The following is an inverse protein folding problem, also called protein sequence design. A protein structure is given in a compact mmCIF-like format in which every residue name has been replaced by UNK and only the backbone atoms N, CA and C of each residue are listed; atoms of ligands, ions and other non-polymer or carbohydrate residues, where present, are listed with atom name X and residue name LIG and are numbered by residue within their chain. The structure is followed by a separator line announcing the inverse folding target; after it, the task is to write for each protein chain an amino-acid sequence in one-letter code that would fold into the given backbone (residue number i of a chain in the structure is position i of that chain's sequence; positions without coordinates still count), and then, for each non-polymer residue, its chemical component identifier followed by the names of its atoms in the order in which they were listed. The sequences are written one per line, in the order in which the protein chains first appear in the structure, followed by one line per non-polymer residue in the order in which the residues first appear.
data_IF_621998734590
#
_entry.id   IF_621998734590
#
_cell.length_a   1.000
_cell.length_b   1.000
_cell.length_c   1.000
_cell.angle_alpha   90.00
_cell.angle_beta   90.00
_cell.angle_gamma   90.00
#
_symmetry.space_group_name_H-M   'P 1'
#
loop_
_entity.id
_entity.type
_entity.pdbx_description
1 polymer ?
#
# COMPACT_ATOMS: atom_id res chain seq x y z
N UNK A 1 -10.21 27.89 38.72
CA UNK A 1 -9.70 26.07 38.18
C UNK A 1 -9.82 26.52 36.75
N UNK A 2 -8.71 25.91 36.02
CA UNK A 2 -8.98 26.13 34.53
C UNK A 2 -9.31 24.79 33.96
N UNK A 3 -10.64 24.70 33.55
CA UNK A 3 -11.19 23.50 32.61
C UNK A 3 -10.49 22.77 31.59
N UNK A 4 -9.61 22.55 31.51
CA UNK A 4 -8.77 21.56 30.23
C UNK A 4 -9.61 21.07 29.30
N UNK A 5 -9.77 21.35 28.12
CA UNK A 5 -10.44 21.37 26.96
C UNK A 5 -10.35 19.82 26.73
N UNK A 6 -11.43 19.17 26.67
CA UNK A 6 -11.50 17.58 26.68
C UNK A 6 -10.57 17.09 25.51
N UNK A 7 -9.51 16.82 25.43
CA UNK A 7 -8.23 15.94 24.23
C UNK A 7 -9.72 14.24 23.90
N UNK A 8 -9.33 14.45 22.76
CA UNK A 8 -9.89 13.87 21.72
C UNK A 8 -9.05 12.54 21.42
N UNK A 9 -9.07 11.37 21.90
CA UNK A 9 -7.93 10.42 21.85
C UNK A 9 -7.96 9.66 20.42
N UNK A 10 -7.13 9.35 19.83
CA UNK A 10 -7.02 8.57 18.56
C UNK A 10 -6.93 6.80 19.23
N UNK A 11 -7.27 5.87 18.21
CA UNK A 11 -6.99 4.74 18.64
C UNK A 11 -5.61 4.20 19.10
N UNK A 12 -4.93 4.50 18.68
CA UNK A 12 -3.14 4.59 18.82
C UNK A 12 -3.10 4.92 20.29
N UNK A 13 -3.26 5.82 20.46
CA UNK A 13 -2.84 6.57 22.08
C UNK A 13 -4.04 5.72 22.99
N UNK A 14 -5.43 5.57 22.68
CA UNK A 14 -6.07 4.80 23.72
C UNK A 14 -5.45 2.88 23.65
N UNK A 15 -4.73 2.56 22.91
CA UNK A 15 -4.16 1.18 22.85
C UNK A 15 -2.78 1.21 23.45
N UNK A 16 -2.02 2.75 23.60
CA UNK A 16 -0.89 3.23 24.27
C UNK A 16 -1.23 2.93 25.96
N UNK A 17 -2.23 3.45 26.27
CA UNK A 17 -2.92 3.60 27.54
C UNK A 17 -3.27 2.20 28.11
N UNK A 18 -3.74 1.06 27.12
CA UNK A 18 -3.92 0.10 27.80
C UNK A 18 -3.03 -0.80 28.03
N UNK A 19 -2.14 -0.68 27.02
CA UNK A 19 -1.20 -1.83 26.61
C UNK A 19 -0.21 -1.41 27.88
N UNK A 20 0.07 0.22 28.20
CA UNK A 20 1.10 0.65 29.26
C UNK A 20 0.30 0.01 30.66
N UNK A 21 -1.05 0.24 30.88
CA UNK A 21 -2.20 -0.78 32.57
C UNK A 21 -1.24 -2.05 32.23
N UNK A 22 -1.49 -2.61 31.03
CA UNK A 22 -1.33 -4.21 31.11
C UNK A 22 0.35 -4.20 31.22
N UNK A 23 0.83 -3.95 30.51
CA UNK A 23 2.54 -3.87 30.75
C UNK A 23 3.32 -3.85 32.45
N UNK A 24 2.28 -3.01 33.20
CA UNK A 24 2.98 -2.54 34.03
C UNK A 24 1.69 -2.79 35.62
N UNK A 25 1.61 -4.01 35.51
CA UNK A 25 0.32 -4.75 36.72
C UNK A 25 -1.02 -3.95 37.26
N UNK A 26 -1.51 -3.74 35.94
CA UNK A 26 -3.19 -3.23 35.79
C UNK A 26 -2.91 -2.06 36.83
N UNK A 27 -2.25 -0.61 36.43
CA UNK A 27 -1.72 0.50 36.86
C UNK A 27 -3.27 1.22 37.10
N UNK A 28 -3.52 1.58 38.07
CA UNK A 28 -4.73 2.44 38.37
C UNK A 28 -4.96 3.84 37.55
N UNK A 29 -6.31 4.41 37.90
CA UNK A 29 -6.98 5.01 36.53
C UNK A 29 -6.17 6.60 37.00
N UNK A 30 -6.05 6.48 38.26
CA UNK A 30 -5.09 8.22 38.85
C UNK A 30 -4.16 8.17 38.15
N UNK A 31 -3.14 7.18 38.02
CA UNK A 31 -1.79 7.56 37.44
C UNK A 31 -1.64 7.45 36.19
N UNK A 32 -2.80 6.70 35.36
CA UNK A 32 -2.71 6.62 34.36
C UNK A 32 -3.11 8.09 33.68
N UNK A 33 -3.60 8.91 34.19
CA UNK A 33 -4.64 9.63 34.00
C UNK A 33 -3.49 10.93 33.85
N UNK A 34 -2.76 10.70 35.16
CA UNK A 34 -1.41 11.66 35.13
C UNK A 34 -0.18 11.58 34.46
N UNK A 35 0.32 10.08 33.69
CA UNK A 35 0.80 10.19 32.97
C UNK A 35 0.67 10.20 31.66
N UNK A 36 -0.50 10.24 30.74
CA UNK A 36 -1.44 10.59 29.84
C UNK A 36 -1.67 12.12 29.21
N UNK A 37 -1.46 12.53 31.05
CA UNK A 37 -2.27 13.75 30.31
C UNK A 37 -3.68 13.88 30.41
N UNK A 38 -4.76 12.85 30.64
CA UNK A 38 -5.41 12.31 30.10
C UNK A 38 -6.61 12.89 31.59
N UNK A 39 -8.21 12.90 30.72
CA UNK A 39 -9.15 13.41 32.12
C UNK A 39 -9.33 11.86 32.96
N UNK A 40 -9.28 11.76 34.21
CA UNK A 40 -10.02 10.53 34.81
C UNK A 40 -11.17 9.69 34.34
N UNK A 41 -11.79 10.54 33.98
CA UNK A 41 -13.88 10.03 33.33
C UNK A 41 -13.22 9.27 31.87
N UNK A 42 -12.53 9.91 31.08
CA UNK A 42 -11.66 9.23 30.09
C UNK A 42 -11.18 7.78 29.93
N UNK A 43 -9.99 8.27 30.89
CA UNK A 43 -9.41 6.83 31.10
C UNK A 43 -10.26 5.80 31.61
N UNK A 44 -11.35 6.00 32.40
CA UNK A 44 -12.39 5.15 32.98
C UNK A 44 -12.68 4.42 32.20
N UNK A 45 -13.50 5.57 31.20
CA UNK A 45 -14.54 5.22 29.79
C UNK A 45 -13.27 4.15 29.01
N UNK A 46 -11.96 4.49 28.56
CA UNK A 46 -10.91 3.74 28.22
C UNK A 46 -10.82 2.19 28.53
N UNK A 47 -10.87 2.12 29.54
CA UNK A 47 -10.62 0.70 30.06
C UNK A 47 -11.84 0.03 30.24
N UNK A 48 -12.97 0.85 30.85
CA UNK A 48 -14.24 -0.03 29.93
C UNK A 48 -14.61 -0.51 28.52
N UNK A 49 -14.42 0.04 27.68
CA UNK A 49 -14.36 -0.11 26.66
C UNK A 49 -12.72 -1.65 25.67
N UNK A 50 -12.42 -1.89 26.81
CA UNK A 50 -10.79 -2.59 26.33
C UNK A 50 -10.91 -3.05 25.37
N UNK A 51 -12.28 -4.17 25.40
CA UNK A 51 -12.70 -5.50 24.49
C UNK A 51 -12.47 -4.71 22.90
N UNK A 52 -13.61 -3.81 23.19
CA UNK A 52 -13.56 -2.83 21.80
C UNK A 52 -12.89 -1.92 21.32
N UNK A 53 -11.75 -1.82 21.73
CA UNK A 53 -10.47 -0.80 21.71
C UNK A 53 -9.44 -1.94 20.64
N UNK A 54 -9.32 -3.21 21.80
CA UNK A 54 -8.64 -4.31 21.03
C UNK A 54 -9.30 -5.18 19.65
N UNK A 55 -10.28 -5.19 19.38
CA UNK A 55 -11.33 -5.74 18.23
C UNK A 55 -11.21 -4.74 17.29
N UNK A 56 -10.87 -3.29 17.72
CA UNK A 56 -10.77 -2.47 16.63
C UNK A 56 -8.94 -2.24 16.22
N UNK A 57 -8.16 -2.64 16.86
CA UNK A 57 -6.39 -2.73 17.13
C UNK A 57 -6.52 -3.83 15.64
N UNK A 58 -7.28 -5.23 16.47
CA UNK A 58 -7.20 -6.46 15.27
C UNK A 58 -7.65 -6.71 14.37
N UNK A 59 -8.91 -5.65 13.61
CA UNK A 59 -9.35 -4.92 12.59
C UNK A 59 -8.40 -4.55 11.47
N UNK A 60 -7.59 -4.02 12.06
CA UNK A 60 -6.03 -3.01 11.79
C UNK A 60 -5.39 -4.50 10.74
N UNK A 61 -5.58 -5.65 11.18
CA UNK A 61 -4.96 -6.39 10.01
C UNK A 61 -5.85 -6.12 8.44
N UNK A 62 -4.99 -5.29 7.90
CA UNK A 62 -4.76 -5.21 6.62
C UNK A 62 -6.09 -5.86 5.25
N UNK A 63 -7.08 -5.94 5.81
CA UNK A 63 -7.96 -6.05 5.25
C UNK A 63 -8.70 -5.18 4.36
N UNK A 64 -8.68 -5.03 3.34
CA UNK A 64 -9.26 -3.99 2.11
C UNK A 64 -10.87 -4.07 2.55
N UNK A 65 -11.74 -3.27 2.66
CA UNK A 65 -12.57 -2.75 3.16
C UNK A 65 -13.12 -2.00 1.90
N UNK A 66 -13.98 -2.65 1.54
CA UNK A 66 -14.53 -2.32 0.16
C UNK A 66 -15.79 -1.18 0.08
N UNK A 67 -16.16 -0.57 -0.23
CA UNK A 67 -17.34 0.75 -0.15
C UNK A 67 -18.53 -0.30 -0.16
N UNK A 68 -18.93 -1.49 -0.71
CA UNK A 68 -19.79 -2.35 -0.84
C UNK A 68 -19.65 -2.50 0.75
N UNK A 69 -18.51 -3.57 1.01
CA UNK A 69 -18.59 -3.79 2.63
C UNK A 69 -19.43 -2.77 3.58
N UNK A 70 -18.59 -1.61 3.33
CA UNK A 70 -19.04 -0.43 4.45
C UNK A 70 -20.81 -0.51 4.49
N UNK A 71 -21.08 -0.75 2.82
CA UNK A 71 -22.97 -0.29 2.75
C UNK A 71 -23.59 -1.39 3.86
N UNK A 72 -23.27 -2.90 3.24
CA UNK A 72 -23.58 -3.77 4.23
C UNK A 72 -23.41 -3.49 5.28
N UNK A 73 -22.31 -3.65 6.29
CA UNK A 73 -22.41 -3.04 7.85
C UNK A 73 -22.92 -2.02 7.92
N UNK A 74 -23.29 -1.18 7.29
CA UNK A 74 -24.45 0.21 7.53
C UNK A 74 -25.58 -0.09 7.78
N UNK A 75 -26.03 -0.90 7.02
CA UNK A 75 -27.38 -1.55 6.65
C UNK A 75 -27.95 -2.59 8.11
N UNK A 76 -26.83 -3.46 8.28
CA UNK A 76 -26.65 -4.19 9.67
C UNK A 76 -27.09 -3.51 10.92
N UNK A 77 -26.08 -2.66 10.97
CA UNK A 77 -26.17 -1.38 11.95
C UNK A 77 -27.52 -0.96 11.88
N UNK A 78 -28.15 -0.21 10.97
CA UNK A 78 -29.61 0.63 10.88
C UNK A 78 -30.55 -0.71 11.30
N UNK A 79 -30.87 -1.44 10.65
CA UNK A 79 -31.52 -2.32 11.44
C UNK A 79 -31.46 -3.22 12.72
N UNK A 80 -30.08 -3.22 13.81
CA UNK A 80 -30.26 -3.28 15.48
C UNK A 80 -30.56 -1.99 15.78
N UNK A 81 -30.58 -0.92 14.98
CA UNK A 81 -30.93 0.34 15.33
C UNK A 81 -32.62 0.67 15.10
N UNK A 82 -33.39 -0.45 14.58
CA UNK A 82 -34.74 0.06 13.78
C UNK A 82 -34.78 0.74 13.03
N UNK A 83 -33.80 1.62 12.30
CA UNK A 83 -33.72 2.46 11.37
C UNK A 83 -34.22 1.87 9.77
N UNK A 84 -35.54 1.41 9.83
CA UNK A 84 -35.31 0.75 8.37
C UNK A 84 -35.60 1.16 7.22
N UNK A 85 -35.75 2.67 7.14
CA UNK A 85 -35.40 3.46 5.74
C UNK A 85 -34.14 3.87 5.71
N UNK A 86 -32.92 3.66 6.25
CA UNK A 86 -31.74 3.63 5.93
C UNK A 86 -30.91 2.74 5.15
N UNK A 87 -30.75 3.19 3.81
CA UNK A 87 -30.56 2.59 2.44
C UNK A 87 -28.81 1.85 2.14
N UNK A 88 -28.38 2.80 2.92
CA UNK A 88 -26.75 2.94 2.49
C UNK A 88 -26.49 3.08 1.19
N UNK A 89 -27.13 4.57 0.57
CA UNK A 89 -26.90 4.22 -0.89
C UNK A 89 -25.52 5.04 -1.26
N UNK A 90 -25.08 4.71 -2.46
CA UNK A 90 -23.85 5.74 -2.50
C UNK A 90 -23.30 6.90 -2.45
N UNK A 91 -24.36 7.82 -2.84
CA UNK A 91 -23.99 9.03 -2.32
C UNK A 91 -24.17 9.21 -0.56
N UNK A 92 -25.02 8.11 0.26
CA UNK A 92 -24.34 8.29 1.75
C UNK A 92 -23.13 7.90 1.84
N UNK A 93 -22.56 6.82 1.09
CA UNK A 93 -21.14 6.47 1.53
C UNK A 93 -20.08 7.69 0.95
N UNK A 94 -20.53 8.69 0.09
CA UNK A 94 -19.72 9.71 -0.55
C UNK A 94 -19.55 10.48 1.03
N UNK A 95 -20.92 10.77 1.44
CA UNK A 95 -20.76 12.14 2.28
C UNK A 95 -20.02 11.55 3.14
N UNK A 96 -20.21 9.79 3.59
CA UNK A 96 -19.71 9.46 5.13
C UNK A 96 -18.13 9.70 4.85
N UNK A 97 -18.08 9.26 3.80
CA UNK A 97 -16.28 9.16 3.71
C UNK A 97 -15.79 10.78 3.51
N UNK A 98 -16.62 11.85 2.79
CA UNK A 98 -16.05 13.02 3.18
C UNK A 98 -16.21 13.50 4.26
N UNK A 99 -17.27 13.37 4.88
CA UNK A 99 -17.53 13.52 6.79
C UNK A 99 -15.55 13.50 7.27
N UNK A 100 -16.05 11.86 7.18
CA UNK A 100 -14.78 11.27 8.21
C UNK A 100 -13.25 11.00 7.80
N UNK A 101 -13.05 12.02 6.27
CA UNK A 101 -11.71 11.94 5.62
C UNK A 101 -11.34 10.71 5.13
N UNK A 102 -12.03 9.59 4.57
CA UNK A 102 -12.00 8.35 4.56
C UNK A 102 -11.41 8.32 2.92
N UNK A 103 -10.35 8.01 2.45
CA UNK A 103 -9.70 7.35 1.46
C UNK A 103 -9.60 6.35 1.09
N UNK A 104 -9.95 5.82 -0.45
CA UNK A 104 -9.59 4.58 -0.86
C UNK A 104 -8.07 4.67 -1.06
N UNK A 105 -7.07 3.89 -0.94
CA UNK A 105 -5.71 3.67 -1.14
C UNK A 105 -5.46 2.36 -1.44
N UNK A 106 -4.56 2.39 -2.56
CA UNK A 106 -4.29 0.78 -2.77
C UNK A 106 -3.36 0.50 -1.93
N UNK A 107 -3.30 -1.10 -1.34
CA UNK A 107 -2.40 -1.59 -0.25
C UNK A 107 -1.66 -1.40 -1.24
N UNK A 108 -0.42 -0.79 -0.82
CA UNK A 108 1.15 -0.87 -1.08
C UNK A 108 1.69 -2.46 0.00
N UNK A 109 1.72 -3.45 -0.70
CA UNK A 109 2.19 -4.69 0.40
C UNK A 109 3.75 -4.56 1.07
N UNK A 110 4.39 -3.60 0.01
CA UNK A 110 6.15 -3.21 0.75
C UNK A 110 6.06 -2.61 1.71
N UNK A 111 4.97 -1.52 1.60
CA UNK A 111 4.97 0.07 2.62
C UNK A 111 4.53 -0.37 4.19
N UNK A 112 4.26 -2.23 4.85
CA UNK A 112 4.02 -1.95 6.08
C UNK A 112 5.07 -2.80 6.30
N UNK A 113 6.41 -3.12 5.70
CA UNK A 113 7.40 -3.65 6.50
C UNK A 113 8.66 -2.68 6.64
N UNK A 114 8.68 -1.86 5.92
CA UNK A 114 9.36 -0.51 5.95
C UNK A 114 9.67 -0.39 7.60
N UNK A 115 10.48 -0.14 8.00
CA UNK A 115 11.32 0.24 9.32
C UNK A 115 11.87 1.31 9.23
N UNK A 116 10.54 2.32 10.00
CA UNK A 116 10.67 3.60 9.69
C UNK A 116 11.92 4.62 10.28
N UNK A 117 12.84 3.83 11.27
CA UNK A 117 13.85 4.47 12.20
C UNK A 117 15.05 4.23 10.52
N UNK A 118 15.20 2.74 10.37
CA UNK A 118 15.75 3.02 8.74
C UNK A 118 15.43 3.78 7.63
N UNK A 119 14.16 3.93 8.00
CA UNK A 119 14.01 5.44 6.73
C UNK A 119 15.01 6.88 6.92
N UNK A 120 14.03 6.88 8.34
CA UNK A 120 14.34 8.31 9.28
C UNK A 120 16.29 8.38 9.33
N UNK A 121 17.01 7.55 9.73
CA UNK A 121 18.34 7.27 8.90
C UNK A 121 18.82 7.64 7.85
N UNK A 122 18.43 6.80 6.82
CA UNK A 122 18.66 6.82 5.59
C UNK A 122 18.50 8.42 4.76
N UNK A 123 17.53 8.99 5.66
CA UNK A 123 16.90 10.17 4.96
C UNK A 123 18.30 11.43 5.50
N UNK A 124 18.89 10.97 6.67
CA UNK A 124 20.13 12.04 6.86
C UNK A 124 21.25 11.64 6.31
N UNK A 125 21.39 10.20 5.62
CA UNK A 125 22.74 9.77 5.38
C UNK A 125 22.61 10.28 3.28
N UNK A 126 21.78 9.94 2.84
CA UNK A 126 21.51 10.02 1.16
C UNK A 126 21.80 11.29 1.08
N UNK A 127 21.53 12.64 1.88
CA UNK A 127 22.23 13.68 1.01
C UNK A 127 23.67 13.61 0.96
N UNK A 128 24.17 13.29 2.30
CA UNK A 128 25.53 13.59 1.89
C UNK A 128 26.51 11.92 1.26
N UNK A 129 25.52 11.41 0.62
CA UNK A 129 26.27 9.92 -0.62
C UNK A 129 26.01 10.87 -1.80
N UNK A 130 24.67 11.14 -2.25
CA UNK A 130 24.29 12.16 -3.31
C UNK A 130 25.69 12.97 -3.84
N UNK A 131 25.53 14.11 -2.92
CA UNK A 131 26.59 15.28 -2.71
C UNK A 131 28.01 14.60 -3.17
N UNK A 132 28.54 13.41 -2.89
CA UNK A 132 29.93 13.44 -3.92
C UNK A 132 29.70 13.00 -5.48
N UNK A 133 28.75 13.05 -6.07
CA UNK A 133 28.14 12.81 -7.32
C UNK A 133 27.49 14.03 -8.03
N UNK A 134 27.96 14.23 -9.64
CA UNK A 134 27.08 15.04 -10.40
C UNK A 134 25.91 14.29 -10.48
N UNK A 135 24.58 15.17 -10.39
CA UNK A 135 23.18 15.00 -10.69
C UNK A 135 23.23 13.95 -11.98
N UNK A 136 24.09 14.37 -12.99
CA UNK A 136 23.29 13.63 -14.33
C UNK A 136 24.16 12.01 -13.54
N UNK A 137 25.08 11.39 -12.64
CA UNK A 137 25.73 10.27 -12.58
C UNK A 137 24.87 9.53 -11.14
N UNK A 138 23.62 10.48 -11.68
CA UNK A 138 22.55 9.73 -9.79
C UNK A 138 21.86 9.20 -10.79
N UNK A 139 21.64 7.66 -10.47
CA UNK A 139 20.98 7.10 -11.47
C UNK A 139 19.85 5.93 -10.22
N UNK A 140 18.45 5.78 -10.62
CA UNK A 140 17.72 5.31 -10.56
C UNK A 140 17.38 4.25 -10.84
N UNK A 141 17.61 3.01 -10.84
CA UNK A 141 17.23 1.56 -11.79
C UNK A 141 15.83 0.52 -11.11
N UNK A 142 14.91 0.65 -12.06
CA UNK A 142 13.60 -0.55 -11.20
C UNK A 142 13.24 -1.68 -12.26
N UNK A 143 12.82 -2.35 -11.80
CA UNK A 143 12.39 -3.43 -12.54
C UNK A 143 10.44 -3.70 -12.33
N UNK A 144 9.82 -3.84 -13.61
CA UNK A 144 8.49 -3.48 -13.71
C UNK A 144 8.07 -4.69 -14.30
N UNK A 145 6.97 -5.37 -14.21
CA UNK A 145 6.35 -6.29 -15.07
C UNK A 145 5.50 -5.98 -16.09
N UNK A 146 5.35 -6.11 -17.41
CA UNK A 146 4.59 -5.86 -18.36
C UNK A 146 4.01 -7.30 -19.05
N UNK A 147 3.05 -7.01 -18.62
CA UNK A 147 1.73 -8.09 -19.01
C UNK A 147 0.96 -7.76 -20.11
N UNK A 148 1.89 -7.79 -21.66
CA UNK A 148 1.28 -7.73 -22.68
C UNK A 148 -0.16 -8.34 -23.27
N UNK A 149 -0.03 -9.84 -22.92
CA UNK A 149 -1.37 -10.26 -23.28
C UNK A 149 -2.59 -10.11 -21.84
N UNK A 150 -2.44 -10.04 -21.06
CA UNK A 150 -3.23 -9.62 -20.08
C UNK A 150 -4.64 -9.13 -20.54
N UNK A 151 -5.63 -9.35 -20.25
CA UNK A 151 -7.02 -9.22 -20.79
C UNK A 151 -8.03 -8.23 -19.81
N UNK A 152 -8.82 -7.18 -19.88
CA UNK A 152 -9.71 -6.94 -18.42
C UNK A 152 -10.45 -7.67 -17.75
N UNK A 153 -10.24 -7.52 -16.91
CA UNK A 153 -10.85 -8.75 -16.07
C UNK A 153 -12.00 -8.24 -16.03
N UNK A 154 -12.81 -7.47 -16.30
CA UNK A 154 -14.49 -6.65 -16.62
C UNK A 154 -14.86 -6.60 -18.00
N UNK A 155 -16.08 -6.79 -17.79
CA UNK A 155 -17.00 -6.46 -19.00
C UNK A 155 -18.19 -6.13 -18.56
N UNK A 156 -18.87 -5.58 -19.65
CA UNK A 156 -20.03 -4.98 -19.58
C UNK A 156 -21.03 -6.35 -19.63
N UNK A 157 -21.54 -6.38 -19.01
CA UNK A 157 -22.77 -7.94 -18.88
C UNK A 157 -23.95 -7.31 -18.54
N UNK A 158 -24.95 -7.82 -18.84
CA UNK A 158 -26.48 -7.82 -18.43
C UNK A 158 -26.88 -8.41 -17.49
N UNK A 159 -27.43 -7.80 -16.35
CA UNK A 159 -27.58 -7.82 -14.95
C UNK A 159 -28.22 -9.45 -14.38
N UNK A 160 -28.52 -10.54 -15.67
CA UNK A 160 -28.83 -12.19 -15.09
C UNK A 160 -27.53 -12.26 -16.06
N UNK A 161 -26.53 -12.14 -16.55
CA UNK A 161 -25.83 -12.92 -17.40
C UNK A 161 -24.85 -13.16 -16.05
N UNK A 162 -24.36 -14.89 -16.03
CA UNK A 162 -23.35 -15.47 -15.39
C UNK A 162 -22.44 -15.26 -16.29
N UNK A 163 -21.30 -14.01 -16.21
CA UNK A 163 -20.03 -14.25 -16.61
C UNK A 163 -18.60 -15.19 -15.94
N UNK A 164 -18.56 -15.70 -16.65
CA UNK A 164 -17.42 -17.23 -16.40
C UNK A 164 -16.12 -16.03 -17.08
N UNK A 165 -15.19 -16.11 -16.23
CA UNK A 165 -13.79 -15.40 -16.60
C UNK A 165 -12.82 -16.45 -17.19
N UNK A 166 -12.13 -15.97 -18.12
CA UNK A 166 -11.39 -16.81 -18.86
C UNK A 166 -9.79 -17.39 -18.33
N UNK A 167 -9.27 -18.39 -18.85
CA UNK A 167 -7.75 -18.26 -18.09
C UNK A 167 -6.84 -16.76 -18.58
N UNK A 168 -6.72 -16.19 -17.28
CA UNK A 168 -5.69 -15.05 -17.59
C UNK A 168 -4.31 -15.32 -18.31
N UNK A 169 -3.71 -14.68 -19.70
CA UNK A 169 -2.70 -14.61 -19.68
C UNK A 169 -1.66 -14.55 -18.57
N UNK A 170 -1.12 -15.04 -17.94
CA UNK A 170 0.18 -14.57 -17.61
C UNK A 170 1.54 -13.84 -17.88
N UNK A 171 1.78 -14.32 -19.85
CA UNK A 171 2.87 -13.78 -20.25
C UNK A 171 3.47 -12.70 -20.08
N UNK A 172 4.21 -12.48 -19.67
CA UNK A 172 5.12 -11.32 -18.85
C UNK A 172 6.37 -10.65 -20.00
N UNK A 173 6.55 -9.67 -19.89
CA UNK A 173 7.99 -9.24 -19.93
C UNK A 173 8.59 -8.53 -18.76
N UNK A 174 10.09 -8.58 -18.41
CA UNK A 174 10.50 -7.85 -17.59
C UNK A 174 11.21 -6.91 -18.13
N UNK A 175 10.57 -5.55 -17.53
CA UNK A 175 11.33 -4.18 -18.66
C UNK A 175 11.99 -3.77 -17.05
N UNK A 176 13.53 -3.68 -17.00
CA UNK A 176 14.18 -2.90 -16.56
C UNK A 176 14.43 -1.43 -17.26
N UNK A 177 14.07 -0.43 -16.29
CA UNK A 177 13.91 1.17 -16.52
C UNK A 177 14.75 1.87 -15.36
N UNK A 178 16.04 2.49 -16.10
CA UNK A 178 16.87 3.52 -15.37
C UNK A 178 16.76 4.79 -15.87
N UNK A 179 17.00 5.82 -14.98
CA UNK A 179 17.00 7.67 -15.16
C UNK A 179 18.28 7.74 -14.17
N UNK A 180 18.33 8.99 -14.84
CA UNK A 180 19.07 9.83 -13.81
C UNK A 180 18.36 10.98 -13.00
N UNK A 181 18.82 11.56 -12.12
CA UNK A 181 18.21 12.68 -11.65
C UNK A 181 17.53 13.73 -12.42
N UNK A 182 18.60 14.04 -13.92
CA UNK A 182 17.94 15.28 -14.55
C UNK A 182 17.22 14.42 -15.10
N UNK A 183 16.63 13.39 -15.66
CA UNK A 183 15.46 13.08 -16.18
C UNK A 183 16.12 12.20 -17.29
N UNK A 184 17.50 12.07 -17.87
CA UNK A 184 17.67 10.99 -18.86
C UNK A 184 17.53 9.69 -18.54
N UNK A 185 16.72 9.21 -20.14
CA UNK A 185 16.92 7.81 -20.08
C UNK A 185 17.69 7.23 -20.22
N UNK A 186 18.02 5.96 -19.78
CA UNK A 186 18.90 4.58 -20.34
C UNK A 186 18.13 4.13 -21.21
N UNK A 187 18.55 3.17 -22.23
CA UNK A 187 18.25 2.56 -23.43
C UNK A 187 17.50 1.50 -21.93
N UNK A 188 16.16 1.27 -22.76
CA UNK A 188 15.46 0.24 -21.81
C UNK A 188 16.06 -1.07 -21.95
N UNK A 189 15.94 -2.28 -20.77
CA UNK A 189 16.28 -3.81 -21.00
C UNK A 189 15.03 -4.26 -20.55
N UNK A 190 15.11 -5.40 -21.60
CA UNK A 190 13.70 -6.23 -21.89
C UNK A 190 13.69 -7.76 -21.88
N UNK A 191 13.80 -8.45 -20.59
CA UNK A 191 13.78 -9.66 -21.02
C UNK A 191 12.39 -10.61 -21.11
N UNK A 192 12.94 -11.45 -22.33
CA UNK A 192 11.62 -12.61 -22.42
C UNK A 192 12.07 -14.18 -22.22
N UNK A 193 11.16 -14.75 -22.46
CA UNK A 193 10.92 -16.13 -21.98
C UNK A 193 11.74 -16.64 -23.28
N UNK A 194 11.55 -16.23 -24.97
CA UNK A 194 12.58 -17.18 -25.84
C UNK A 194 13.30 -15.82 -26.57
N UNK A 195 14.63 -17.04 -26.72
CA UNK A 195 16.07 -16.33 -27.38
C UNK A 195 15.43 -15.23 -28.37
N UNK A 196 14.45 -15.88 -29.33
CA UNK A 196 13.92 -14.84 -30.60
C UNK A 196 12.92 -16.00 -30.14
N UNK A 197 11.64 -14.80 -29.76
CA UNK A 197 9.96 -14.51 -30.41
C UNK A 197 10.13 -14.75 -31.40
N UNK A 198 8.64 -15.72 -32.15
CA UNK A 198 8.24 -15.62 -33.22
C UNK A 198 7.91 -14.25 -34.00
N UNK A 199 7.77 -13.63 -32.98
CA UNK A 199 7.33 -11.91 -33.48
C UNK A 199 8.49 -11.12 -34.30
N UNK A 200 10.09 -11.92 -34.05
CA UNK A 200 10.87 -11.03 -34.16
C UNK A 200 11.40 -11.63 -35.53
N UNK A 201 10.88 -12.72 -36.25
CA UNK A 201 10.76 -13.09 -37.54
C UNK A 201 10.65 -12.02 -38.75
N UNK A 202 12.18 -12.07 -39.16
CA UNK A 202 12.38 -10.82 -40.43
C UNK A 202 12.49 -9.45 -39.57
N UNK A 203 12.94 -9.51 -38.62
CA UNK A 203 13.64 -7.85 -37.30
C UNK A 203 14.54 -8.14 -37.70
N UNK A 204 15.39 -7.38 -37.57
CA UNK A 204 16.84 -6.99 -36.98
C UNK A 204 16.46 -6.59 -35.30
N UNK A 205 16.98 -7.09 -34.12
CA UNK A 205 16.99 -6.66 -32.99
C UNK A 205 17.95 -5.79 -32.37
N UNK A 206 19.10 -5.67 -33.21
CA UNK A 206 20.08 -4.65 -32.98
C UNK A 206 19.47 -3.38 -33.09
N UNK A 207 18.80 -2.95 -33.99
CA UNK A 207 18.14 -2.01 -34.26
C UNK A 207 16.58 -1.52 -33.80
N UNK A 208 16.36 -2.54 -32.63
CA UNK A 208 15.55 -1.59 -31.73
C UNK A 208 15.88 -0.34 -30.59
N UNK A 209 14.74 0.27 -30.37
CA UNK A 209 15.41 1.63 -28.91
C UNK A 209 15.99 0.49 -27.83
N UNK A 210 14.91 -0.59 -27.74
CA UNK A 210 15.53 -1.48 -26.52
C UNK A 210 16.42 -2.58 -26.32
N UNK A 211 17.51 -3.19 -25.33
CA UNK A 211 17.77 -3.79 -25.30
C UNK A 211 17.19 -5.66 -25.26
N UNK A 212 17.44 -6.19 -25.74
CA UNK A 212 16.53 -7.90 -25.82
C UNK A 212 17.75 -9.01 -24.99
N UNK A 213 17.22 -9.42 -23.81
CA UNK A 213 17.70 -10.59 -23.37
C UNK A 213 17.05 -11.95 -22.86
N UNK A 214 16.86 -12.90 -22.33
CA UNK A 214 16.06 -13.47 -22.31
C UNK A 214 16.85 -15.01 -21.67
N UNK A 215 16.01 -15.91 -21.01
CA UNK A 215 15.66 -17.25 -20.08
C UNK A 215 14.60 -17.34 -19.74
N UNK A 216 14.36 -18.60 -19.18
CA UNK A 216 13.14 -19.80 -19.61
C UNK A 216 11.78 -19.04 -18.27
N UNK A 217 12.54 -17.94 -17.32
CA UNK A 217 11.98 -17.50 -16.43
C UNK A 217 11.26 -16.14 -17.09
N UNK A 218 11.99 -15.39 -18.03
CA UNK A 218 12.06 -13.88 -18.26
C UNK A 218 11.69 -13.12 -16.77
N UNK A 219 12.95 -13.32 -15.99
CA UNK A 219 12.82 -12.37 -14.96
C UNK A 219 14.35 -11.97 -15.11
N UNK A 220 14.79 -10.87 -14.08
CA UNK A 220 16.17 -10.67 -13.85
C UNK A 220 16.84 -11.23 -13.05
N UNK A 221 18.31 -11.73 -13.77
CA UNK A 221 19.72 -12.57 -12.92
C UNK A 221 20.64 -11.87 -12.77
N UNK A 222 21.80 -12.49 -11.31
CA UNK A 222 22.67 -11.86 -11.70
C UNK A 222 23.62 -11.81 -12.63
N UNK A 223 23.71 -12.77 -14.33
CA UNK A 223 24.57 -12.39 -14.86
C UNK A 223 23.52 -11.30 -15.85
N UNK A 224 22.96 -11.41 -16.11
CA UNK A 224 21.65 -10.40 -16.85
C UNK A 224 22.08 -8.50 -16.49
N UNK A 225 21.86 -8.40 -15.04
CA UNK A 225 22.30 -7.66 -14.11
C UNK A 225 23.85 -7.17 -14.37
N UNK A 226 24.87 -8.07 -14.15
CA UNK A 226 25.76 -8.06 -14.61
C UNK A 226 26.51 -7.57 -16.03
N UNK A 227 25.87 -7.77 -16.45
CA UNK A 227 26.24 -7.87 -18.27
C UNK A 227 25.86 -6.35 -18.92
N UNK A 228 24.40 -6.24 -18.15
CA UNK A 228 23.78 -5.24 -18.27
C UNK A 228 24.47 -3.47 -17.37
N UNK A 229 25.19 -4.29 -16.61
CA UNK A 229 26.13 -2.90 -15.76
C UNK A 229 27.52 -2.63 -16.41
N UNK A 230 27.75 -3.97 -17.12
CA UNK A 230 29.70 -3.38 -18.05
C UNK A 230 29.48 -2.88 -19.04
N UNK A 231 27.53 -2.30 -19.50
CA UNK A 231 27.43 -1.59 -20.51
C UNK A 231 27.03 -0.26 -19.98
N UNK A 232 26.24 -0.18 -18.98
CA UNK A 232 26.00 1.19 -18.39
C UNK A 232 27.50 1.55 -18.08
N UNK A 233 27.28 3.08 -18.58
CA UNK A 233 28.60 4.20 -18.61
C UNK A 233 27.71 5.81 -18.44
#
# INVERSE_FOLDING_TARGET
MTTLKRKRLSLREKIDILDYRKNNGNVGIRVLAEKFQVGKTQIADIVSNTEEIYKAKTREKNLPVSGPTIQEKAKQLAEVHGLNDFKASNGWLEKFRKRHNISFKSICGEASSVDRIAVDDWKKKLPNIIDKYEKRDIFNADETELFFRVLPNKTMAFKNETCNGGKVSKERLTVLLCCNIIGEFERPLIIGKAKRPRAFKKLDVNKFPVDWCWNKKAWMTTQIMTDWLMKFR
#
